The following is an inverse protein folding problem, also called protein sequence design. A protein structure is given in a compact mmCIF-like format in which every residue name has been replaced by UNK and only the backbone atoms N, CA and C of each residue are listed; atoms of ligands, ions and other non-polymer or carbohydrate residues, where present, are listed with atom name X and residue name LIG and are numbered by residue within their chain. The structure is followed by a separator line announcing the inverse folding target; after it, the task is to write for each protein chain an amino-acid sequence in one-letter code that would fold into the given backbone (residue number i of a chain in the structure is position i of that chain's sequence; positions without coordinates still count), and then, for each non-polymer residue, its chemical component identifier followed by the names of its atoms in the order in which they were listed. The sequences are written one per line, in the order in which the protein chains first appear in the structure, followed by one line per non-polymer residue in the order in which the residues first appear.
data_IF_691903805238
#
_entry.id   IF_691903805238
#
_cell.length_a   1.000
_cell.length_b   1.000
_cell.length_c   1.000
_cell.angle_alpha   90.00
_cell.angle_beta   90.00
_cell.angle_gamma   90.00
#
_symmetry.space_group_name_H-M   'P 1'
#
loop_
_entity.id
_entity.type
_entity.pdbx_description
1 polymer ?
#
# COMPACT_ATOMS: atom_id res chain seq x y z
N UNK A 1 7.31 1.86 11.12
CA UNK A 1 8.01 0.68 9.89
C UNK A 1 7.93 -0.84 11.23
N UNK A 2 7.62 -1.98 10.45
CA UNK A 2 8.00 -3.17 11.41
C UNK A 2 9.16 -4.01 11.00
N UNK A 3 10.54 -3.41 11.88
CA UNK A 3 11.84 -3.72 11.50
C UNK A 3 12.14 -5.34 11.81
N UNK A 4 11.19 -6.35 11.35
CA UNK A 4 11.09 -8.08 11.56
C UNK A 4 10.15 -8.07 10.33
N UNK A 5 10.39 -9.31 9.41
CA UNK A 5 10.06 -9.83 8.40
C UNK A 5 8.68 -10.02 9.03
N UNK A 6 7.49 -9.59 7.11
CA UNK A 6 6.76 -10.20 7.23
C UNK A 6 6.32 -11.78 6.77
N UNK A 7 5.63 -12.42 7.82
CA UNK A 7 5.46 -13.74 7.28
C UNK A 7 3.55 -14.16 7.18
N UNK A 8 2.66 -13.26 7.81
CA UNK A 8 1.84 -13.94 7.70
C UNK A 8 1.22 -12.04 7.62
N UNK A 9 -0.42 -11.86 7.59
CA UNK A 9 -1.39 -11.42 6.87
C UNK A 9 -1.41 -10.76 8.81
N UNK A 10 -1.08 -11.05 10.15
CA UNK A 10 -1.28 -10.63 11.06
C UNK A 10 0.14 -10.13 11.64
N UNK A 11 1.07 -10.44 10.75
CA UNK A 11 2.70 -9.56 10.64
C UNK A 11 2.14 -8.38 9.93
N UNK A 12 2.05 -8.22 9.21
CA UNK A 12 0.99 -6.76 8.25
C UNK A 12 0.05 -6.35 9.18
N UNK A 13 -0.72 -6.28 9.74
CA UNK A 13 -1.72 -5.85 10.76
C UNK A 13 -0.87 -5.12 12.05
N UNK A 14 0.18 -5.10 11.72
CA UNK A 14 1.50 -4.74 12.77
C UNK A 14 2.11 -3.27 12.72
N UNK A 15 1.79 -3.22 11.03
CA UNK A 15 2.17 -1.87 10.45
C UNK A 15 1.44 -0.69 10.84
N UNK A 16 1.50 0.61 10.55
CA UNK A 16 1.01 1.81 10.91
C UNK A 16 -0.35 1.89 9.86
N UNK A 17 -1.45 1.64 10.65
CA UNK A 17 -2.60 1.70 10.35
C UNK A 17 -2.82 3.12 9.19
N UNK A 18 -2.20 4.48 10.22
CA UNK A 18 -2.67 5.71 9.24
C UNK A 18 -2.06 5.61 8.03
N UNK A 19 -0.70 5.02 8.13
CA UNK A 19 -0.27 4.99 6.74
C UNK A 19 -1.02 4.04 5.64
N UNK A 20 -1.72 3.10 6.37
CA UNK A 20 -2.48 2.58 5.26
C UNK A 20 -3.32 2.73 4.79
N UNK A 21 -4.31 3.69 5.79
CA UNK A 21 -5.27 4.28 5.09
C UNK A 21 -5.33 5.46 4.59
N UNK A 22 -3.91 6.41 4.71
CA UNK A 22 -3.25 7.53 3.72
C UNK A 22 -3.02 6.64 2.22
N UNK A 23 -2.75 5.79 2.32
CA UNK A 23 -2.32 4.51 0.80
C UNK A 23 -3.86 4.29 0.17
N UNK A 24 -4.49 3.79 0.89
CA UNK A 24 -5.83 3.56 0.35
C UNK A 24 -6.47 4.71 -0.39
N UNK A 25 -6.79 5.72 0.20
CA UNK A 25 -7.36 7.38 -0.08
C UNK A 25 -6.59 7.33 -1.13
N UNK A 26 -5.14 7.15 -1.48
CA UNK A 26 -4.01 7.94 -2.72
C UNK A 26 -4.44 6.61 -3.69
N UNK A 27 -4.63 5.42 -3.85
CA UNK A 27 -4.91 4.50 -5.08
C UNK A 27 -6.24 4.58 -5.26
N UNK A 28 -7.42 4.82 -4.39
CA UNK A 28 -9.07 5.22 -4.76
C UNK A 28 -9.03 6.70 -5.83
N UNK A 29 -8.22 8.06 -5.26
CA UNK A 29 -8.41 8.63 -6.05
C UNK A 29 -7.53 8.82 -7.51
N UNK A 30 -6.90 7.71 -7.82
CA UNK A 30 -6.09 7.28 -8.94
C UNK A 30 -7.23 6.27 -10.01
N UNK A 31 -8.37 5.69 -8.88
CA UNK A 31 -8.96 5.18 -9.91
C UNK A 31 -8.43 3.37 -9.43
N UNK A 32 -7.72 2.91 -8.51
CA UNK A 32 -7.53 1.74 -8.01
C UNK A 32 -8.35 1.39 -6.66
N UNK A 33 -8.66 0.34 -6.94
CA UNK A 33 -10.00 -0.11 -5.72
C UNK A 33 -9.23 -1.34 -5.33
N UNK A 34 -8.60 -1.55 -3.54
CA UNK A 34 -8.63 -2.30 -3.28
C UNK A 34 -9.19 -2.57 -1.77
N UNK A 35 -9.08 -3.67 -0.84
CA UNK A 35 -9.71 -3.65 0.16
C UNK A 35 -9.24 -2.58 1.22
N UNK A 36 -9.29 -2.41 2.32
CA UNK A 36 -8.92 -0.75 3.33
C UNK A 36 -7.77 -1.53 4.30
N UNK A 37 -7.86 -3.18 4.44
CA UNK A 37 -7.26 -3.68 4.72
C UNK A 37 -5.39 -3.80 4.27
N UNK A 38 -5.25 -3.53 3.10
CA UNK A 38 -4.10 -3.70 2.54
C UNK A 38 -4.17 -5.06 1.53
N UNK A 39 -5.08 -5.66 1.23
CA UNK A 39 -5.23 -7.18 0.75
C UNK A 39 -5.36 -6.99 -0.80
N UNK A 40 -4.90 -7.11 -1.63
CA UNK A 40 -5.13 -7.48 -3.07
C UNK A 40 -5.28 -8.71 -3.68
N UNK A 41 -6.15 -9.17 -4.26
CA UNK A 41 -6.97 -10.32 -4.91
C UNK A 41 -7.23 -10.13 -6.41
N UNK A 42 -6.29 -10.74 -7.01
CA UNK A 42 -5.93 -10.20 -8.65
C UNK A 42 -6.90 -11.48 -9.18
N UNK A 43 -7.00 -10.59 -10.56
CA UNK A 43 -8.34 -11.37 -11.35
C UNK A 43 -7.60 -11.90 -12.70
N UNK A 44 -8.31 -13.03 -13.21
CA UNK A 44 -7.33 -12.91 -15.04
C UNK A 44 -7.98 -12.22 -16.05
N UNK A 45 -8.79 -11.29 -15.28
CA UNK A 45 -9.08 -10.44 -16.30
C UNK A 45 -8.03 -8.88 -16.63
N UNK A 46 -7.42 -9.17 -15.63
CA UNK A 46 -6.17 -8.05 -15.29
C UNK A 46 -5.28 -8.19 -16.19
N UNK A 47 -4.87 -7.33 -16.79
CA UNK A 47 -3.51 -7.05 -17.83
C UNK A 47 -1.96 -6.11 -16.94
N UNK A 48 -0.88 -6.25 -18.18
CA UNK A 48 0.20 -5.96 -17.89
C UNK A 48 0.24 -4.22 -17.39
N UNK A 49 -1.29 -3.29 -18.34
CA UNK A 49 -0.90 -2.19 -18.64
C UNK A 49 -1.94 -1.32 -16.31
N UNK A 50 -2.94 -2.77 -16.02
CA UNK A 50 -3.58 -2.29 -14.77
C UNK A 50 -2.32 -2.41 -13.98
N UNK A 51 -1.19 -3.43 -14.19
CA UNK A 51 -0.18 -3.76 -13.12
C UNK A 51 0.83 -2.29 -13.24
N UNK A 52 0.85 -2.30 -14.56
CA UNK A 52 1.97 -0.57 -14.58
C UNK A 52 1.40 0.49 -13.85
N UNK A 53 -0.29 0.65 -14.24
CA UNK A 53 -0.98 1.42 -13.58
C UNK A 53 -1.02 1.36 -11.36
N UNK A 54 -0.57 -0.13 -11.79
CA UNK A 54 -0.99 0.08 -10.00
C UNK A 54 0.73 0.23 -9.36
N UNK A 55 1.59 -0.13 -10.12
CA UNK A 55 3.27 0.44 -9.77
C UNK A 55 3.78 1.67 -9.77
N UNK A 56 3.28 2.45 -10.83
CA UNK A 56 3.07 4.01 -10.70
C UNK A 56 2.68 4.50 -9.51
N UNK A 57 1.18 4.25 -8.92
CA UNK A 57 0.63 4.55 -7.92
C UNK A 57 1.18 4.17 -6.76
N UNK A 58 1.93 3.19 -6.56
CA UNK A 58 2.84 2.88 -5.51
C UNK A 58 4.08 3.70 -5.51
N UNK A 59 4.83 3.64 -6.47
CA UNK A 59 5.94 4.60 -6.01
C UNK A 59 5.97 5.76 -6.58
N UNK A 60 4.60 7.01 -6.87
CA UNK A 60 4.24 8.03 -6.14
C UNK A 60 3.74 8.39 -5.06
N UNK A 61 3.16 7.27 -4.26
CA UNK A 61 2.81 7.24 -3.37
C UNK A 61 4.39 6.78 -1.98
N UNK A 62 5.02 6.12 -2.47
CA UNK A 62 6.66 6.43 -1.45
C UNK A 62 7.33 7.79 -2.04
N UNK A 63 7.48 8.08 -2.76
CA UNK A 63 7.60 9.14 -3.01
C UNK A 63 7.47 10.62 -2.50
N UNK A 64 5.90 10.73 -2.67
CA UNK A 64 5.31 11.90 -1.93
C UNK A 64 5.45 12.10 -0.63
N UNK A 65 5.31 10.17 0.25
CA UNK A 65 5.02 10.67 1.43
C UNK A 65 6.28 9.49 1.96
N UNK A 66 7.80 9.84 1.31
CA UNK A 66 8.70 9.27 1.65
C UNK A 66 8.98 10.13 3.24
N UNK A 67 8.70 11.40 4.08
CA UNK A 67 8.78 12.27 5.11
C UNK A 67 8.27 11.37 5.70
N UNK A 68 6.97 10.44 5.62
CA UNK A 68 6.33 10.18 6.67
C UNK A 68 6.82 8.26 7.15
N UNK A 69 7.54 7.85 6.11
CA UNK A 69 8.28 7.06 6.19
C UNK A 69 9.35 6.62 7.77
N UNK A 70 9.92 8.17 8.40
CA UNK A 70 11.04 8.16 8.74
C UNK A 70 10.85 8.52 10.23
N UNK A 71 9.55 8.25 10.71
CA UNK A 71 9.23 8.02 12.02
C UNK A 71 9.76 6.96 13.26
N UNK A 72 10.07 7.78 14.25
CA UNK A 72 10.68 7.41 15.49
C UNK A 72 9.44 6.53 15.82
N UNK A 73 9.12 5.39 16.15
CA UNK A 73 8.11 4.97 17.22
C UNK A 73 7.71 5.83 18.26
N UNK A 74 6.67 6.11 18.29
CA UNK A 74 5.61 6.77 19.07
C UNK A 74 5.41 5.81 20.04
#
# INVERSE_FOLDING_TARGET
MTDRPIHSAADAAKGNAALLDLFYFDLIARGIWFAKRGMMALSIALDEADADKLVAAVEEFADTRAPLFTGEPA
#
